data_IF_361755179915
#
_entry.id   IF_361755179915
#
_cell.length_a   1.000
_cell.length_b   1.000
_cell.length_c   1.000
_cell.angle_alpha   90.00
_cell.angle_beta   90.00
_cell.angle_gamma   90.00
#
_symmetry.space_group_name_H-M   'P 1'
#
loop_
_entity.id
_entity.type
_entity.pdbx_description
1 polymer ?
#
# COMPACT_ATOMS: atom_id res chain seq x y z
N UNK A 1 35.29 -21.64 -27.29
CA UNK A 1 34.31 -21.47 -27.98
C UNK A 1 34.14 -21.16 -28.94
N UNK A 2 34.76 -20.89 -29.77
CA UNK A 2 35.20 -20.50 -31.41
C UNK A 2 34.75 -21.79 -32.50
N UNK A 3 34.96 -22.79 -31.70
CA UNK A 3 35.00 -24.34 -32.26
C UNK A 3 33.19 -24.68 -31.78
N UNK A 4 32.29 -24.36 -31.46
CA UNK A 4 30.92 -24.56 -31.26
C UNK A 4 30.52 -24.21 -32.58
N UNK A 5 29.73 -25.31 -33.36
CA UNK A 5 28.96 -24.90 -34.49
C UNK A 5 27.13 -24.82 -34.34
N UNK A 6 26.80 -24.91 -35.00
CA UNK A 6 25.57 -25.40 -35.53
C UNK A 6 24.92 -26.83 -36.01
N UNK A 7 25.53 -27.96 -35.82
CA UNK A 7 25.55 -29.17 -36.82
C UNK A 7 24.57 -30.07 -35.39
N UNK A 8 23.40 -29.43 -35.12
CA UNK A 8 22.56 -29.85 -34.51
C UNK A 8 20.96 -30.24 -34.85
N UNK A 9 20.07 -30.47 -34.33
CA UNK A 9 19.13 -30.54 -34.60
C UNK A 9 17.82 -29.42 -34.71
N UNK A 10 18.83 -28.77 -34.03
CA UNK A 10 17.75 -27.14 -33.08
C UNK A 10 18.62 -26.39 -34.06
N UNK A 11 19.54 -26.36 -34.95
CA UNK A 11 20.68 -25.69 -35.45
C UNK A 11 21.18 -24.48 -34.50
N UNK A 12 21.69 -24.90 -33.48
CA UNK A 12 21.71 -23.64 -32.39
C UNK A 12 22.74 -23.92 -32.15
N UNK A 13 23.66 -22.79 -31.50
CA UNK A 13 24.61 -22.81 -30.88
C UNK A 13 24.49 -23.86 -29.47
N UNK A 14 25.08 -24.46 -29.15
CA UNK A 14 24.89 -25.60 -27.78
C UNK A 14 26.42 -25.27 -26.92
N UNK A 15 25.99 -24.48 -25.48
CA UNK A 15 26.92 -24.16 -24.62
C UNK A 15 27.75 -25.79 -23.93
N UNK A 16 26.70 -26.61 -24.30
CA UNK A 16 27.00 -27.90 -23.77
C UNK A 16 28.31 -28.42 -24.43
N UNK A 17 27.78 -28.73 -25.77
CA UNK A 17 28.75 -29.03 -26.77
C UNK A 17 30.88 -28.91 -26.13
N UNK A 18 30.81 -27.46 -25.41
CA UNK A 18 32.16 -27.58 -24.98
C UNK A 18 32.62 -28.87 -24.14
N UNK A 19 31.80 -28.85 -23.52
CA UNK A 19 32.47 -30.31 -22.65
C UNK A 19 33.22 -31.65 -23.89
N UNK A 20 32.20 -32.34 -24.69
CA UNK A 20 32.63 -32.68 -25.72
C UNK A 20 34.42 -32.15 -26.18
N UNK A 21 34.09 -30.79 -26.65
CA UNK A 21 35.47 -30.22 -27.25
C UNK A 21 36.96 -30.46 -25.87
N UNK A 22 36.60 -30.49 -24.78
CA UNK A 22 37.39 -30.21 -23.58
C UNK A 22 37.96 -31.52 -23.74
N UNK A 23 37.16 -32.39 -23.74
CA UNK A 23 37.41 -34.22 -23.98
C UNK A 23 38.11 -34.32 -25.02
N UNK A 24 38.24 -33.90 -25.97
CA UNK A 24 38.58 -33.80 -27.19
C UNK A 24 39.99 -33.63 -27.03
N UNK A 25 40.48 -32.26 -26.56
CA UNK A 25 41.35 -31.63 -26.17
C UNK A 25 42.47 -32.55 -25.03
N UNK A 26 41.74 -33.28 -24.49
CA UNK A 26 42.43 -33.65 -22.98
C UNK A 26 42.52 -33.65 -22.05
N UNK A 27 41.54 -32.30 -21.98
CA UNK A 27 41.25 -31.91 -20.84
C UNK A 27 40.55 -32.64 -19.76
N UNK A 28 40.87 -32.25 -18.11
CA UNK A 28 39.49 -32.80 -17.56
C UNK A 28 38.40 -31.97 -16.85
N UNK A 29 37.55 -32.97 -17.60
CA UNK A 29 36.11 -32.48 -17.31
C UNK A 29 36.00 -32.79 -15.73
N UNK A 30 34.97 -31.86 -14.67
CA UNK A 30 34.35 -32.44 -13.65
C UNK A 30 33.20 -31.99 -13.55
N UNK A 31 32.07 -33.18 -13.26
CA UNK A 31 30.45 -33.00 -13.18
C UNK A 31 30.37 -32.41 -11.81
N UNK A 32 29.45 -31.12 -11.30
CA UNK A 32 29.18 -30.94 -10.36
C UNK A 32 27.64 -31.04 -10.04
N UNK A 33 27.30 -31.90 -9.03
CA UNK A 33 25.54 -32.07 -9.67
C UNK A 33 24.99 -31.37 -8.54
N UNK A 34 24.32 -30.20 -8.41
CA UNK A 34 23.63 -29.54 -7.83
C UNK A 34 22.52 -30.22 -7.04
N UNK A 35 22.10 -30.43 -5.77
CA UNK A 35 21.40 -30.38 -5.22
C UNK A 35 19.95 -30.28 -5.18
N UNK A 36 19.78 -29.12 -5.87
CA UNK A 36 18.65 -28.56 -6.33
C UNK A 36 18.49 -28.48 -8.00
N UNK A 37 17.93 -29.72 -8.40
CA UNK A 37 17.93 -29.48 -10.32
C UNK A 37 17.00 -28.01 -10.47
N UNK A 38 16.32 -27.56 -9.80
CA UNK A 38 15.14 -26.51 -9.94
C UNK A 38 16.36 -25.05 -10.14
N UNK A 39 17.42 -25.00 -9.69
CA UNK A 39 18.24 -23.98 -10.12
C UNK A 39 19.09 -23.82 -11.59
N UNK A 40 18.78 -25.18 -11.91
CA UNK A 40 19.69 -25.17 -13.49
C UNK A 40 18.42 -25.79 -14.66
N UNK A 41 16.91 -25.39 -14.05
CA UNK A 41 15.94 -25.29 -14.98
C UNK A 41 15.78 -24.30 -16.00
N UNK A 42 15.83 -24.49 -17.41
CA UNK A 42 15.95 -23.76 -17.92
C UNK A 42 14.09 -22.79 -18.66
N UNK A 43 13.83 -21.61 -18.98
CA UNK A 43 12.85 -21.26 -19.52
C UNK A 43 12.89 -20.88 -20.73
N UNK A 44 11.68 -21.77 -22.01
CA UNK A 44 11.47 -21.15 -23.00
C UNK A 44 10.75 -20.66 -23.21
N UNK A 45 9.34 -20.50 -22.40
CA UNK A 45 8.27 -20.38 -22.74
C UNK A 45 7.54 -19.82 -21.51
N UNK A 46 6.19 -18.89 -21.57
CA UNK A 46 5.80 -18.81 -20.20
C UNK A 46 4.86 -19.43 -19.02
N UNK A 47 4.80 -20.74 -19.84
CA UNK A 47 4.30 -21.30 -19.08
C UNK A 47 5.04 -21.84 -18.06
N UNK A 48 6.36 -22.26 -18.96
CA UNK A 48 7.57 -23.00 -17.57
C UNK A 48 8.30 -21.62 -17.29
N UNK A 49 7.96 -19.92 -17.28
CA UNK A 49 8.42 -19.09 -16.05
C UNK A 49 7.03 -19.32 -14.90
N UNK A 50 6.28 -19.50 -15.36
CA UNK A 50 4.91 -19.40 -14.50
C UNK A 50 5.64 -20.33 -13.38
N UNK A 51 5.48 -21.95 -13.62
CA UNK A 51 5.67 -22.41 -13.24
C UNK A 51 6.83 -22.50 -11.76
N UNK A 52 8.32 -22.02 -12.65
CA UNK A 52 9.56 -21.47 -11.83
C UNK A 52 9.10 -20.48 -10.69
N UNK A 53 8.49 -19.39 -11.32
CA UNK A 53 7.49 -18.29 -10.09
C UNK A 53 6.83 -18.73 -9.25
N UNK A 54 6.41 -19.88 -9.28
CA UNK A 54 5.85 -20.53 -8.59
C UNK A 54 6.77 -21.18 -7.24
N UNK A 55 7.49 -21.93 -7.75
CA UNK A 55 7.90 -22.56 -7.05
C UNK A 55 9.05 -21.70 -6.11
N UNK A 56 9.86 -20.27 -6.84
CA UNK A 56 10.32 -19.28 -5.99
C UNK A 56 9.49 -18.71 -5.21
N UNK A 57 8.24 -18.24 -5.11
CA UNK A 57 7.04 -17.59 -4.53
C UNK A 57 7.27 -18.61 -2.97
N UNK A 58 6.99 -20.02 -3.22
CA UNK A 58 6.83 -20.88 -2.29
C UNK A 58 8.20 -20.81 -1.21
N UNK A 59 9.45 -20.77 -2.02
CA UNK A 59 10.80 -21.11 -1.37
C UNK A 59 10.74 -19.99 -0.11
N UNK A 60 10.39 -18.58 -0.67
CA UNK A 60 10.05 -17.36 0.06
C UNK A 60 8.90 -17.39 1.29
N UNK A 61 7.94 -18.02 0.82
CA UNK A 61 6.82 -18.04 2.14
C UNK A 61 7.56 -19.23 3.11
N UNK A 62 8.18 -20.29 2.56
CA UNK A 62 8.44 -21.33 3.74
C UNK A 62 9.88 -20.21 4.49
N UNK A 63 10.67 -19.65 3.74
CA UNK A 63 11.87 -19.22 4.85
C UNK A 63 10.82 -18.32 5.34
N UNK A 64 9.86 -17.41 5.55
CA UNK A 64 9.27 -16.41 6.52
C UNK A 64 8.36 -17.64 7.23
N UNK A 65 8.04 -18.31 7.09
CA UNK A 65 7.50 -19.73 8.12
C UNK A 65 8.08 -20.01 9.33
N UNK A 66 9.11 -20.48 8.65
CA UNK A 66 10.56 -21.02 9.31
C UNK A 66 10.81 -19.75 10.08
N UNK A 67 10.93 -18.43 10.09
CA UNK A 67 11.25 -17.02 10.53
C UNK A 67 10.52 -17.16 11.81
N UNK A 68 8.74 -18.22 11.84
CA UNK A 68 7.73 -17.30 12.75
C UNK A 68 7.01 -16.67 11.91
N UNK A 69 6.43 -16.03 10.71
CA UNK A 69 5.32 -15.60 10.09
C UNK A 69 4.72 -16.57 10.10
N UNK A 70 3.29 -16.14 10.45
CA UNK A 70 2.23 -17.09 10.19
C UNK A 70 1.31 -16.81 8.74
N UNK A 71 1.63 -17.44 7.97
CA UNK A 71 1.03 -17.45 6.35
C UNK A 71 0.22 -18.18 6.51
N UNK A 72 -0.98 -17.67 6.21
CA UNK A 72 -2.13 -18.53 5.96
C UNK A 72 -2.60 -19.67 4.72
N UNK A 73 -1.92 -19.21 3.75
CA UNK A 73 -1.87 -20.24 2.43
C UNK A 73 -0.97 -19.33 1.77
N UNK A 74 0.76 -20.13 1.83
CA UNK A 74 2.01 -20.06 1.67
C UNK A 74 1.66 -19.71 -0.68
N UNK A 75 0.83 -21.17 -0.92
CA UNK A 75 0.62 -20.65 -2.34
C UNK A 75 0.01 -19.27 -2.84
N UNK A 76 -0.76 -18.37 -2.04
CA UNK A 76 -1.16 -17.30 -2.34
C UNK A 76 -0.58 -16.16 -1.76
N UNK A 77 0.81 -15.65 -1.85
CA UNK A 77 1.30 -15.18 -1.28
C UNK A 77 2.19 -14.55 -2.52
N UNK A 78 2.33 -13.49 -2.88
CA UNK A 78 3.73 -12.66 -3.89
C UNK A 78 4.49 -12.14 -3.48
N UNK A 79 5.80 -12.36 -3.07
CA UNK A 79 7.13 -11.62 -3.21
C UNK A 79 8.09 -11.21 -4.06
N UNK A 80 7.76 -9.55 -4.34
CA UNK A 80 8.55 -8.98 -5.87
C UNK A 80 9.20 -8.27 -5.44
N UNK A 81 10.41 -8.82 -4.31
CA UNK A 81 11.22 -7.55 -4.02
C UNK A 81 11.57 -8.18 -2.60
N UNK A 82 11.75 -7.24 -2.03
CA UNK A 82 12.38 -7.66 -0.28
C UNK A 82 11.47 -7.54 1.07
N UNK A 83 11.10 -8.15 1.14
CA UNK A 83 10.22 -8.48 2.68
C UNK A 83 10.45 -8.82 3.95
N UNK A 84 10.50 -7.63 4.89
CA UNK A 84 11.53 -7.77 6.02
C UNK A 84 10.57 -8.32 6.93
N UNK A 85 10.71 -8.94 7.93
CA UNK A 85 9.12 -9.12 9.18
C UNK A 85 10.28 -9.18 10.61
N UNK A 86 9.18 -8.30 11.49
CA UNK A 86 9.31 -8.67 13.01
C UNK A 86 8.71 -10.14 13.35
N UNK A 87 8.28 -10.35 14.83
CA UNK A 87 8.00 -11.10 15.44
C UNK A 87 6.18 -11.11 15.52
N UNK A 88 6.36 -12.36 15.33
CA UNK A 88 4.43 -12.49 15.60
C UNK A 88 3.76 -12.06 14.07
N UNK A 89 4.43 -11.80 13.03
CA UNK A 89 3.71 -11.47 11.98
C UNK A 89 2.50 -12.42 11.27
N UNK A 90 1.30 -11.94 11.32
CA UNK A 90 -0.04 -12.36 10.15
C UNK A 90 -0.05 -11.79 8.93
N UNK A 91 -0.11 -12.90 8.02
CA UNK A 91 -0.57 -12.47 6.43
C UNK A 91 -1.31 -13.76 5.87
N UNK A 92 -2.58 -12.69 5.58
CA UNK A 92 -3.65 -13.68 4.85
C UNK A 92 -3.67 -13.66 3.13
N UNK A 93 -4.36 -14.24 2.60
CA UNK A 93 -4.51 -15.23 1.53
C UNK A 93 -4.32 -13.65 0.40
N UNK A 94 -3.92 -14.05 -0.69
CA UNK A 94 -3.89 -12.71 -1.76
C UNK A 94 -3.35 -11.83 -1.56
N UNK A 95 -2.09 -11.62 -0.70
CA UNK A 95 -0.82 -10.36 -0.81
C UNK A 95 0.03 -10.49 -1.37
N UNK A 96 0.11 -9.10 -1.97
CA UNK A 96 1.04 -8.63 -2.69
C UNK A 96 2.00 -7.96 -1.68
N UNK A 97 3.52 -8.20 -1.71
CA UNK A 97 4.60 -7.58 -1.38
C UNK A 97 5.66 -6.65 -2.70
N UNK A 98 5.88 -5.47 -2.85
CA UNK A 98 6.44 -5.06 -3.86
C UNK A 98 7.75 -4.05 -3.43
N UNK A 99 9.01 -3.99 -4.42
CA UNK A 99 10.12 -3.54 -3.67
C UNK A 99 10.85 -3.86 -2.41
N UNK A 100 10.63 -2.73 -1.87
CA UNK A 100 10.96 -2.89 -0.06
C UNK A 100 10.30 -2.30 0.74
N UNK A 101 9.72 -3.65 1.79
CA UNK A 101 8.79 -3.79 2.67
C UNK A 101 8.94 -4.31 3.61
N UNK A 102 8.94 -3.48 4.80
CA UNK A 102 9.32 -3.73 6.21
C UNK A 102 8.01 -3.87 7.15
N UNK A 103 7.76 -5.10 7.75
CA UNK A 103 6.74 -5.22 8.53
C UNK A 103 7.58 -5.10 10.04
N UNK A 104 7.15 -4.47 11.06
CA UNK A 104 7.38 -4.70 12.72
C UNK A 104 7.00 -5.57 13.05
N UNK A 105 6.90 -6.34 14.19
CA UNK A 105 6.32 -6.78 15.14
C UNK A 105 5.11 -7.08 15.08
N UNK A 106 3.94 -7.92 15.66
CA UNK A 106 2.68 -8.10 15.85
C UNK A 106 1.57 -7.54 14.56
N UNK A 107 2.55 -7.22 13.30
CA UNK A 107 2.12 -6.20 12.22
C UNK A 107 0.80 -7.65 11.43
N UNK A 108 0.09 -7.40 11.44
CA UNK A 108 -1.16 -8.04 10.57
C UNK A 108 -2.09 -7.33 9.19
N UNK A 109 -1.35 -8.19 7.90
CA UNK A 109 -1.70 -7.87 7.25
C UNK A 109 -3.07 -8.91 6.71
N UNK A 110 -3.88 -8.59 6.50
CA UNK A 110 -5.71 -9.24 5.67
C UNK A 110 -5.61 -9.44 4.26
N UNK A 111 -6.12 -10.44 3.86
CA UNK A 111 -6.53 -10.91 2.54
C UNK A 111 -6.70 -9.95 1.59
N UNK A 112 -5.77 -9.91 0.21
CA UNK A 112 -5.57 -8.88 -1.07
C UNK A 112 -5.51 -7.88 -0.72
N UNK A 113 -4.24 -7.54 -0.32
CA UNK A 113 -3.53 -5.96 0.42
C UNK A 113 -2.25 -6.26 -0.90
N UNK A 114 -2.25 -4.99 -1.21
CA UNK A 114 -1.30 -4.86 -2.24
C UNK A 114 -0.21 -3.63 -1.61
N UNK A 115 0.98 -4.08 -1.05
CA UNK A 115 2.02 -3.27 -0.35
C UNK A 115 3.55 -2.98 -1.29
N UNK A 116 3.64 -1.79 -1.40
CA UNK A 116 5.25 -1.26 -2.10
C UNK A 116 5.68 -0.21 -1.32
N UNK A 117 6.73 -0.20 -1.11
CA UNK A 117 8.07 0.43 -0.90
C UNK A 117 7.66 0.72 0.29
N UNK A 118 7.18 0.21 1.34
CA UNK A 118 6.26 0.66 2.80
C UNK A 118 6.80 0.36 3.93
N UNK A 119 6.90 0.65 4.82
CA UNK A 119 7.02 0.88 6.33
C UNK A 119 5.95 0.50 7.40
N UNK A 120 5.48 -0.72 7.88
CA UNK A 120 4.93 -0.56 8.52
C UNK A 120 4.94 -1.35 10.22
N UNK A 121 4.81 -0.03 11.16
CA UNK A 121 5.50 -0.58 12.26
C UNK A 121 4.45 -1.29 13.33
N UNK A 122 5.14 -2.07 14.52
CA UNK A 122 4.38 -2.86 15.29
C UNK A 122 3.23 -2.45 15.67
N UNK A 123 2.19 -3.62 16.17
CA UNK A 123 1.00 -3.59 16.16
C UNK A 123 -0.25 -3.02 15.69
N UNK A 124 0.51 -2.99 14.31
CA UNK A 124 -0.54 -2.13 13.24
C UNK A 124 -1.13 -3.25 12.47
N UNK A 125 -2.24 -3.36 11.78
CA UNK A 125 -3.44 -3.90 11.20
C UNK A 125 -3.72 -3.50 9.89
N UNK A 126 -3.22 -4.09 8.79
CA UNK A 126 -3.58 -3.62 7.07
C UNK A 126 -5.28 -4.53 6.95
N UNK A 127 -6.14 -4.19 6.65
CA UNK A 127 -7.50 -4.61 7.04
C UNK A 127 -7.25 -5.18 4.96
N UNK A 128 -8.63 -5.45 4.81
CA UNK A 128 -9.06 -6.22 3.56
C UNK A 128 -8.97 -5.51 2.48
N UNK A 129 -8.01 -5.92 1.37
CA UNK A 129 -8.59 -4.70 -0.03
C UNK A 129 -7.94 -3.70 -0.12
N UNK A 130 -6.90 -3.42 0.86
CA UNK A 130 -6.03 -1.92 1.35
C UNK A 130 -4.96 -2.19 0.00
N UNK A 131 -4.74 -0.61 -0.62
CA UNK A 131 -3.39 -0.64 -1.35
C UNK A 131 -2.78 0.55 -0.41
N UNK A 132 -0.74 0.13 -0.08
CA UNK A 132 -0.19 1.23 0.36
C UNK A 132 0.78 1.25 -0.46
N UNK A 133 1.52 2.30 -1.24
CA UNK A 133 2.70 2.75 -1.97
C UNK A 133 3.39 3.75 -1.27
N UNK A 134 4.81 3.75 -1.52
CA UNK A 134 5.56 4.63 -0.43
C UNK A 134 4.80 4.91 0.56
N UNK A 135 4.36 4.60 1.86
CA UNK A 135 3.90 4.91 3.01
C UNK A 135 4.82 4.49 4.25
N UNK A 136 4.55 5.40 5.01
CA UNK A 136 5.26 5.02 6.08
C UNK A 136 4.06 4.78 7.93
N UNK A 137 4.16 4.27 8.25
CA UNK A 137 2.71 3.32 9.06
C UNK A 137 3.46 3.49 10.28
N UNK A 138 3.24 4.38 11.31
CA UNK A 138 3.43 4.20 12.75
C UNK A 138 2.43 2.87 13.37
N UNK A 139 2.97 2.52 14.85
CA UNK A 139 2.53 2.05 15.75
C UNK A 139 1.26 1.58 15.86
N UNK A 140 0.47 0.74 16.53
CA UNK A 140 -0.64 0.13 16.47
C UNK A 140 -2.04 1.19 15.62
N UNK A 141 -1.28 1.26 13.99
CA UNK A 141 -2.42 1.98 13.56
C UNK A 141 -3.67 0.53 12.57
N UNK A 142 -4.85 1.66 12.03
CA UNK A 142 -5.26 0.76 11.57
C UNK A 142 -6.08 1.17 10.54
N UNK A 143 -5.81 0.14 9.35
CA UNK A 143 -5.38 0.90 7.94
C UNK A 143 -6.62 0.36 7.35
N UNK A 144 -7.90 0.28 6.27
CA UNK A 144 -8.73 -0.05 5.52
C UNK A 144 -10.12 -0.16 6.60
N UNK A 145 -10.72 -1.20 5.81
CA UNK A 145 -11.03 -2.04 4.81
C UNK A 145 -10.90 -0.86 3.11
N UNK A 146 -10.46 -1.02 2.36
CA UNK A 146 -10.44 -0.33 0.68
C UNK A 146 -9.97 0.70 0.93
N UNK A 147 -8.40 1.22 2.27
CA UNK A 147 -8.26 2.14 1.88
C UNK A 147 -7.11 2.47 0.68
N UNK A 148 -6.94 3.52 0.46
CA UNK A 148 -5.50 3.68 -0.19
C UNK A 148 -4.34 4.72 0.38
N UNK A 149 -3.53 4.41 0.76
CA UNK A 149 -2.58 5.14 0.94
C UNK A 149 -1.29 5.38 -0.20
N UNK A 150 -1.10 6.37 -0.42
CA UNK A 150 -0.17 6.87 -1.59
C UNK A 150 1.41 7.47 -1.03
N UNK A 151 2.14 7.86 -2.26
CA UNK A 151 3.43 8.32 -1.91
C UNK A 151 3.16 9.48 -1.33
N UNK A 152 4.38 9.62 -0.14
CA UNK A 152 4.14 10.45 0.88
C UNK A 152 3.39 10.47 2.03
N UNK A 153 2.84 9.46 2.56
CA UNK A 153 1.71 9.31 3.40
C UNK A 153 2.11 8.50 4.66
N UNK A 154 2.42 9.58 5.71
CA UNK A 154 2.86 9.25 7.06
C UNK A 154 1.62 9.12 7.94
N UNK A 155 1.32 8.39 8.63
CA UNK A 155 0.40 7.84 9.58
C UNK A 155 1.48 7.62 10.85
N UNK A 156 1.46 8.37 12.32
CA UNK A 156 2.17 8.39 13.30
C UNK A 156 1.51 7.23 14.23
N UNK A 157 1.13 7.06 15.38
CA UNK A 157 0.71 6.06 16.04
C UNK A 157 -0.26 6.09 16.48
N UNK A 158 -1.31 5.05 16.23
CA UNK A 158 -2.63 5.03 16.74
C UNK A 158 -4.02 6.01 15.58
N UNK A 159 -3.28 6.01 14.37
CA UNK A 159 -3.90 6.28 13.39
C UNK A 159 -4.71 5.15 12.49
N UNK A 160 -6.33 5.91 12.97
CA UNK A 160 -7.14 5.22 12.10
C UNK A 160 -7.71 5.53 10.47
N UNK A 161 -7.27 4.87 9.29
CA UNK A 161 -7.70 4.88 8.03
C UNK A 161 -8.52 4.58 7.93
N UNK A 162 -10.14 4.43 7.07
CA UNK A 162 -11.04 3.24 7.16
C UNK A 162 -11.51 3.24 6.02
N UNK A 163 -12.77 2.98 5.73
CA UNK A 163 -13.12 2.47 4.16
C UNK A 163 -13.51 3.56 2.76
N UNK A 164 -12.98 2.99 1.82
CA UNK A 164 -12.84 4.23 0.69
C UNK A 164 -12.26 5.89 0.92
N UNK A 165 -11.07 5.62 1.63
CA UNK A 165 -10.25 6.87 2.10
C UNK A 165 -8.81 6.40 1.61
N UNK A 166 -8.65 7.52 0.68
CA UNK A 166 -7.52 8.01 0.17
C UNK A 166 -6.84 8.83 0.60
N UNK A 167 -5.64 8.50 0.97
CA UNK A 167 -4.77 9.60 1.29
C UNK A 167 -3.25 9.79 1.02
N UNK A 168 -2.63 10.96 0.66
CA UNK A 168 -1.19 11.05 -0.63
C UNK A 168 -0.77 12.20 0.55
N UNK A 169 0.72 12.06 0.17
CA UNK A 169 1.50 13.02 0.74
C UNK A 169 0.84 13.98 2.19
N UNK A 170 0.32 13.20 2.81
CA UNK A 170 -0.30 14.15 4.37
C UNK A 170 0.66 13.13 5.72
N UNK A 171 0.94 13.68 6.25
CA UNK A 171 0.92 13.53 7.73
C UNK A 171 -0.60 13.29 8.43
N UNK A 172 -0.67 12.62 9.29
CA UNK A 172 -1.33 12.22 10.15
C UNK A 172 -1.29 11.89 11.66
N UNK A 173 -1.44 13.16 12.48
CA UNK A 173 -0.84 13.14 13.92
C UNK A 173 -1.44 12.19 14.27
N UNK A 174 -1.00 11.87 15.94
CA UNK A 174 -1.60 10.08 16.79
C UNK A 174 -2.65 10.40 17.37
N UNK A 175 -3.42 9.34 16.78
CA UNK A 175 -4.74 8.82 17.60
C UNK A 175 -5.62 9.81 16.41
N UNK A 176 -5.44 10.09 15.54
CA UNK A 176 -6.16 11.31 14.97
C UNK A 176 -7.08 10.08 13.78
N UNK A 177 -8.12 10.06 13.16
CA UNK A 177 -8.88 9.44 12.27
C UNK A 177 -9.47 10.04 11.34
N UNK A 178 -9.46 9.17 9.88
CA UNK A 178 -10.62 9.55 8.90
C UNK A 178 -11.21 8.48 8.45
N UNK A 179 -12.48 7.31 8.76
CA UNK A 179 -13.36 6.79 8.85
C UNK A 179 -13.96 6.07 7.68
N UNK A 180 -14.44 7.39 6.62
CA UNK A 180 -14.88 6.71 5.59
C UNK A 180 -15.06 7.71 4.09
N UNK A 181 -14.60 7.03 3.19
CA UNK A 181 -15.33 8.11 2.03
C UNK A 181 -14.73 9.54 2.11
N UNK A 182 -13.45 9.60 2.43
CA UNK A 182 -12.83 10.87 2.50
C UNK A 182 -11.20 10.98 1.35
N UNK A 183 -11.38 12.17 0.66
CA UNK A 183 -9.47 11.94 0.55
C UNK A 183 -8.73 13.29 1.04
N UNK A 184 -7.64 12.89 1.43
CA UNK A 184 -6.41 13.77 2.22
C UNK A 184 -5.39 13.97 1.20
N UNK A 185 -5.11 14.82 1.06
CA UNK A 185 -4.12 15.14 -0.22
C UNK A 185 -3.64 16.65 0.18
N UNK A 186 -1.89 16.79 0.50
CA UNK A 186 -1.47 17.46 0.68
C UNK A 186 -1.66 18.18 1.76
N UNK A 187 -1.60 17.65 3.22
CA UNK A 187 -2.23 18.19 4.31
C UNK A 187 -1.13 17.32 5.49
N UNK A 188 -1.00 18.24 6.40
CA UNK A 188 -0.50 18.50 7.60
C UNK A 188 -1.68 18.21 8.82
N UNK A 189 -1.94 17.20 9.19
CA UNK A 189 -3.02 16.92 10.72
C UNK A 189 -2.52 16.38 12.06
N UNK A 190 -2.95 17.26 12.81
CA UNK A 190 -2.15 17.51 14.01
C UNK A 190 -3.20 16.02 14.65
N UNK A 191 -2.78 15.62 15.84
CA UNK A 191 -3.10 14.79 17.07
C UNK A 191 -4.66 14.83 17.28
N UNK A 192 -5.15 13.37 17.44
CA UNK A 192 -6.60 13.42 18.30
C UNK A 192 -8.18 14.30 16.91
N UNK A 193 -7.26 14.08 15.84
CA UNK A 193 -8.51 14.98 15.01
C UNK A 193 -9.17 13.99 14.32
N UNK A 194 -10.64 13.71 13.95
CA UNK A 194 -11.70 13.73 13.85
C UNK A 194 -12.05 13.74 12.40
N UNK A 195 -11.73 13.63 10.78
CA UNK A 195 -11.85 13.89 10.16
C UNK A 195 -13.53 12.87 9.95
N UNK A 196 -14.56 13.71 9.56
CA UNK A 196 -15.90 13.30 9.12
C UNK A 196 -16.12 12.37 7.78
N UNK A 197 -17.12 11.54 7.57
CA UNK A 197 -17.09 10.86 6.61
C UNK A 197 -17.53 12.21 5.09
N UNK A 198 -16.59 12.09 3.46
CA UNK A 198 -17.02 12.70 3.01
C UNK A 198 -16.17 13.96 2.92
N UNK A 199 -15.46 14.29 3.44
CA UNK A 199 -14.19 15.13 3.51
C UNK A 199 -13.22 15.07 2.82
N UNK A 200 -13.00 16.51 2.34
CA UNK A 200 -12.01 16.56 0.73
C UNK A 200 -11.17 17.55 1.54
N UNK A 201 -10.07 17.47 1.21
CA UNK A 201 -9.30 18.65 0.95
C UNK A 201 -8.50 18.74 -0.34
N UNK A 202 -9.58 19.87 -0.51
CA UNK A 202 -9.26 20.43 -2.09
C UNK A 202 -7.79 21.10 -2.24
N UNK A 203 -6.83 20.10 -2.18
CA UNK A 203 -5.43 20.87 -2.98
C UNK A 203 -5.17 20.87 -4.08
N UNK A 204 -6.11 21.26 -4.77
CA UNK A 204 -5.60 21.74 -6.03
C UNK A 204 -6.27 22.38 -7.40
N UNK A 205 -5.63 23.97 -7.62
CA UNK A 205 -6.32 24.88 -8.17
C UNK A 205 -6.30 25.06 -9.37
N UNK A 206 -5.90 23.85 -10.00
CA UNK A 206 -6.32 23.86 -11.82
C UNK A 206 -4.77 23.67 -12.56
N UNK A 207 -3.54 24.56 -11.43
CA UNK A 207 -2.09 24.67 -11.67
C UNK A 207 -1.41 24.15 -10.66
N UNK A 208 -1.40 24.42 -9.48
CA UNK A 208 -0.53 24.92 -8.17
C UNK A 208 -1.44 23.83 -7.42
N UNK A 209 -0.55 23.17 -5.95
CA UNK A 209 -1.07 22.12 -5.00
C UNK A 209 -0.75 23.00 -3.95
N UNK A 210 -1.64 23.32 -3.04
CA UNK A 210 -1.17 24.00 -1.85
C UNK A 210 -2.07 22.97 -0.66
N UNK A 211 -1.42 23.19 0.57
CA UNK A 211 -1.15 22.79 1.72
C UNK A 211 -2.95 23.49 2.85
N UNK A 212 -3.43 21.52 3.45
CA UNK A 212 -4.00 21.78 4.06
C UNK A 212 -3.50 21.84 5.56
N UNK A 213 -3.44 22.79 6.42
CA UNK A 213 -3.07 22.26 8.16
C UNK A 213 -4.14 22.13 8.93
N UNK A 214 -4.31 21.30 9.96
CA UNK A 214 -5.25 21.17 10.91
C UNK A 214 -4.78 20.85 11.97
N UNK A 215 -4.71 21.24 13.24
CA UNK A 215 -4.37 21.85 14.29
C UNK A 215 -4.57 20.57 15.11
N UNK A 216 -4.10 20.05 16.64
CA UNK A 216 -4.59 19.04 17.40
C UNK A 216 -6.04 19.27 17.55
N UNK A 217 -6.50 18.22 18.07
CA UNK A 217 -8.33 17.63 18.33
C UNK A 217 -9.08 18.86 17.50
N UNK A 218 -8.86 18.65 16.42
CA UNK A 218 -9.92 19.45 16.03
C UNK A 218 -10.83 18.67 15.30
N UNK A 219 -12.13 18.65 15.33
CA UNK A 219 -13.74 17.71 14.70
C UNK A 219 -13.93 18.24 13.38
N UNK A 220 -13.50 17.75 12.35
CA UNK A 220 -14.16 18.32 10.78
C UNK A 220 -15.66 17.14 10.73
N UNK A 221 -16.91 18.06 10.65
CA UNK A 221 -18.20 17.45 10.36
C UNK A 221 -18.01 16.74 8.77
N UNK A 222 -18.97 15.72 8.46
CA UNK A 222 -19.20 14.65 7.20
C UNK A 222 -19.52 16.53 6.37
N UNK A 223 -19.24 15.56 5.00
CA UNK A 223 -19.57 16.40 3.71
C UNK A 223 -18.71 17.60 3.66
N UNK A 224 -17.26 17.88 4.26
CA UNK A 224 -16.83 19.31 4.40
C UNK A 224 -15.85 19.22 3.20
N UNK A 225 -15.74 20.43 2.64
CA UNK A 225 -14.71 20.93 1.67
C UNK A 225 -13.53 21.95 2.54
N UNK A 226 -12.25 21.26 2.53
CA UNK A 226 -11.40 22.44 3.07
C UNK A 226 -10.41 22.98 1.49
N UNK A 227 -10.54 24.24 1.30
CA UNK A 227 -10.19 24.59 0.25
C UNK A 227 -9.04 24.87 0.35
N UNK A 228 -7.53 24.37 -0.02
CA UNK A 228 -6.11 24.88 0.38
C UNK A 228 -5.76 26.18 -0.52
N UNK A 229 -5.01 26.91 0.22
CA UNK A 229 -4.57 26.73 1.53
C UNK A 229 -5.15 27.36 2.16
N UNK A 230 -5.40 26.53 3.42
CA UNK A 230 -6.39 26.76 4.26
C UNK A 230 -5.21 26.09 5.97
N UNK A 231 -5.99 26.88 6.93
CA UNK A 231 -5.22 26.35 8.45
C UNK A 231 -6.33 26.72 9.67
N UNK A 232 -6.46 25.15 10.23
CA UNK A 232 -7.47 25.04 10.78
C UNK A 232 -6.93 24.80 12.32
N UNK A 233 -7.26 25.80 13.05
CA UNK A 233 -6.11 26.23 14.30
C UNK A 233 -7.07 25.00 15.63
N UNK A 234 -6.34 23.97 16.53
CA UNK A 234 -6.66 23.60 17.55
C UNK A 234 -7.51 23.91 18.23
N UNK A 235 -8.49 23.05 18.15
CA UNK A 235 -9.57 22.08 19.20
C UNK A 235 -10.89 23.18 18.07
N UNK A 236 -10.62 23.27 17.46
CA UNK A 236 -11.79 23.39 15.92
C UNK A 236 -12.26 22.76 15.49
N UNK A 237 -14.10 22.95 15.53
CA UNK A 237 -14.97 22.39 14.42
C UNK A 237 -15.45 22.98 13.70
N UNK A 238 -15.56 21.77 13.03
CA UNK A 238 -16.24 22.39 11.34
C UNK A 238 -17.68 21.88 11.17
N UNK A 239 -18.61 22.97 10.97
CA UNK A 239 -19.85 22.51 10.77
C UNK A 239 -19.74 21.52 9.34
N UNK A 240 -20.98 20.01 9.63
CA UNK A 240 -21.01 19.37 8.27
C UNK A 240 -21.75 20.06 6.90
N UNK A 241 -21.32 19.80 6.07
CA UNK A 241 -21.68 20.02 4.90
C UNK A 241 -20.99 21.30 4.69
N UNK A 242 -19.54 22.19 5.59
CA UNK A 242 -19.12 23.24 5.19
C UNK A 242 -18.15 23.42 4.34
N UNK A 243 -18.01 24.75 3.38
CA UNK A 243 -16.79 24.85 2.64
C UNK A 243 -16.22 25.93 3.17
N UNK A 244 -15.50 25.65 3.84
CA UNK A 244 -14.18 26.47 4.28
C UNK A 244 -13.03 26.80 3.56
N UNK A 245 -13.06 28.09 3.29
CA UNK A 245 -12.06 28.66 2.22
C UNK A 245 -10.56 30.10 3.34
N UNK A 246 -10.92 29.84 4.28
CA UNK A 246 -10.45 30.60 5.36
C UNK A 246 -9.82 30.21 6.27
N UNK A 247 -9.10 31.12 7.02
CA UNK A 247 -8.35 30.46 8.06
C UNK A 247 -9.31 30.73 9.48
N UNK A 248 -9.66 29.07 10.18
CA UNK A 248 -10.82 29.11 11.16
C UNK A 248 -9.37 28.71 12.26
N UNK A 249 -9.46 29.52 13.35
CA UNK A 249 -8.50 30.04 14.05
C UNK A 249 -8.70 29.60 15.50
N UNK A 250 -9.90 28.69 15.64
CA UNK A 250 -10.80 27.84 16.52
C UNK A 250 -12.53 28.03 17.04
N UNK A 251 -12.88 27.34 17.67
CA UNK A 251 -14.21 27.87 18.02
C UNK A 251 -15.33 26.92 16.62
N UNK A 252 -16.36 27.05 16.48
CA UNK A 252 -17.46 26.27 15.58
C UNK A 252 -17.17 27.28 14.38
N UNK A 253 -16.71 26.75 12.91
CA UNK A 253 -16.86 27.59 11.77
C UNK A 253 -18.15 26.52 11.15
N UNK A 254 -18.98 27.64 10.12
CA UNK A 254 -19.81 26.56 9.17
C UNK A 254 -19.83 27.83 8.51
N UNK A 255 -19.86 27.19 7.11
CA UNK A 255 -19.74 27.95 6.10
C UNK A 255 -20.36 27.13 4.98
N UNK A 256 -21.77 26.92 5.30
CA UNK A 256 -22.85 26.60 4.52
C UNK A 256 -24.06 27.48 4.08
N UNK A 257 -24.84 27.13 3.21
CA UNK A 257 -26.44 28.13 3.43
C UNK A 257 -26.75 28.19 4.32
N UNK A 258 -28.12 28.82 4.79
CA UNK A 258 -28.84 28.24 5.70
C UNK A 258 -30.25 27.42 5.03
N UNK A 259 -30.77 26.45 6.03
CA UNK A 259 -31.75 25.61 5.40
C UNK A 259 -32.80 26.56 5.28
N UNK A 260 -33.50 26.06 4.16
CA UNK A 260 -34.76 26.82 3.59
C UNK A 260 -35.62 25.83 3.15
N UNK A 261 -37.22 25.73 3.80
CA UNK A 261 -38.20 24.86 3.78
C UNK A 261 -39.19 25.26 3.00
N UNK A 262 -39.95 24.41 2.10
CA UNK A 262 -40.86 24.78 1.46
C UNK A 262 -41.87 23.88 1.50
N UNK A 263 -42.81 24.18 2.03
CA UNK A 263 -43.77 23.09 3.00
C UNK A 263 -45.25 22.79 1.41
N UNK A 264 -45.27 23.77 0.73
CA UNK A 264 -46.37 23.14 -0.60
C UNK A 264 -45.50 22.91 -1.40
N UNK A 265 -44.64 22.51 -1.70
CA UNK A 265 -43.92 21.85 -2.69
C UNK A 265 -44.45 20.84 -3.33
N UNK A 266 -44.70 20.90 -4.31
CA UNK A 266 -45.45 19.88 -5.17
C UNK A 266 -44.33 18.99 -5.86
N UNK A 267 -44.25 17.60 -5.28
CA UNK A 267 -42.89 16.65 -5.96
C UNK A 267 -43.19 16.48 -7.34
N UNK A 268 -42.28 16.24 -8.36
CA UNK A 268 -42.69 15.72 -9.90
C UNK A 268 -43.40 14.84 -10.39
N UNK A 269 -43.94 13.91 -9.00
CA UNK A 269 -44.85 13.11 -9.67
C UNK A 269 -46.29 13.99 -9.11
N UNK A 270 -46.82 15.01 -8.77
CA UNK A 270 -48.10 15.72 -8.38
C UNK A 270 -48.31 16.56 -9.39
N UNK A 271 -47.81 16.17 -10.48
CA UNK A 271 -48.09 17.10 -11.71
C UNK A 271 -49.54 16.58 -12.44
#
# INVERSE_FOLDING_TARGET
>A
LARIDTNNVQQEYLLTDIVGLANDDGCTVRAIVTNDPLEATGVNNFAQLAALERVYQMRQAEKLMDAGVHILDPARIDIRGNLNVGKNVRIDVNCIFEGEVTLGDNVTISSNCVIKDSTIAGGSVIKPNSMLEEAIIGEDCSVGPFARLRPGTHLVNTVSVGNFVEVKKTTMGHGSKASHLTYLGDAEIGAGVNIGAGTITCNYDGVNKHLTEIGDNVFVGSNSSLVAPVKIGEGATIGAGSTITHEVKGGLAIGRGRQKTFENWKGPRDK
#
